data_IF_005816849810
#
_entry.id   IF_005816849810
#
_cell.length_a   1.000
_cell.length_b   1.000
_cell.length_c   1.000
_cell.angle_alpha   90.00
_cell.angle_beta   90.00
_cell.angle_gamma   90.00
#
_symmetry.space_group_name_H-M   'P 1'
#
loop_
_entity.id
_entity.type
_entity.pdbx_description
1 polymer ?
#
# COMPACT_ATOMS: atom_id res chain seq x y z
N UNK A 1 20.46 10.96 8.01
CA UNK A 1 19.40 9.75 8.48
C UNK A 1 20.17 8.58 8.25
N UNK A 2 20.52 8.33 9.19
CA UNK A 2 20.59 6.95 9.23
C UNK A 2 19.45 5.63 9.48
N UNK A 3 18.51 5.37 8.10
CA UNK A 3 17.46 4.60 8.62
C UNK A 3 18.16 2.89 8.91
N UNK A 4 17.33 3.03 10.57
CA UNK A 4 17.79 1.80 11.23
C UNK A 4 17.81 0.89 10.13
N UNK A 5 18.25 0.00 9.55
CA UNK A 5 18.00 -1.14 8.51
C UNK A 5 17.73 -1.88 10.00
N UNK A 6 16.73 -2.17 10.54
CA UNK A 6 15.86 -2.89 11.89
C UNK A 6 16.17 -4.31 10.70
N UNK A 7 17.05 -5.03 11.35
CA UNK A 7 17.43 -6.35 10.39
C UNK A 7 16.17 -6.78 9.95
N UNK A 8 15.91 -7.24 8.21
CA UNK A 8 14.50 -7.93 7.97
C UNK A 8 14.29 -8.61 8.45
N UNK A 9 15.24 -9.75 8.87
CA UNK A 9 15.10 -11.12 9.53
C UNK A 9 14.16 -11.26 11.07
N UNK A 10 14.49 -9.72 11.41
CA UNK A 10 13.48 -9.98 12.93
C UNK A 10 12.00 -9.41 13.34
N UNK A 11 11.77 -9.31 11.65
CA UNK A 11 10.41 -9.29 11.23
C UNK A 11 9.77 -9.73 10.03
N UNK A 12 10.23 -11.53 9.74
CA UNK A 12 9.50 -11.77 8.80
C UNK A 12 7.74 -11.68 8.92
N UNK A 13 7.74 -11.15 7.79
CA UNK A 13 6.06 -11.23 7.15
C UNK A 13 5.84 -12.57 7.09
N UNK A 14 5.24 -13.11 7.37
CA UNK A 14 4.58 -14.85 7.10
C UNK A 14 4.03 -14.67 5.87
N UNK A 15 4.35 -15.64 5.06
CA UNK A 15 3.43 -15.82 3.61
C UNK A 15 2.35 -15.83 4.15
N UNK A 16 1.41 -16.73 4.80
CA UNK A 16 0.02 -16.14 4.88
C UNK A 16 -0.41 -14.66 5.03
N UNK A 17 0.63 -14.26 6.08
CA UNK A 17 0.47 -12.84 6.33
C UNK A 17 0.25 -11.77 4.99
N UNK A 18 1.30 -12.08 4.18
CA UNK A 18 1.34 -11.36 2.90
C UNK A 18 -0.07 -11.68 2.10
N UNK A 19 -0.11 -13.30 1.66
CA UNK A 19 -1.44 -13.56 0.94
C UNK A 19 -2.78 -13.32 1.26
N UNK A 20 -2.99 -12.40 2.70
CA UNK A 20 -4.19 -11.90 3.46
C UNK A 20 -4.33 -10.44 2.82
N UNK A 21 -2.90 -9.70 3.21
CA UNK A 21 -2.94 -8.71 2.59
C UNK A 21 -2.99 -8.09 0.92
N UNK A 22 -2.53 -9.20 0.09
CA UNK A 22 -2.59 -9.20 -1.16
C UNK A 22 -4.46 -8.84 -1.10
N UNK A 23 -5.04 -10.38 -1.03
CA UNK A 23 -6.19 -10.44 -1.03
C UNK A 23 -7.13 -9.22 -0.38
N UNK A 24 -7.15 -9.00 0.85
CA UNK A 24 -7.82 -7.77 1.47
C UNK A 24 -7.83 -6.36 0.31
N UNK A 25 -6.59 -6.54 -0.39
CA UNK A 25 -6.36 -5.57 -1.19
C UNK A 25 -7.77 -5.17 -2.84
N UNK A 26 -7.07 -6.58 -3.25
CA UNK A 26 -7.98 -6.96 -4.33
C UNK A 26 -9.95 -7.56 -3.86
N UNK A 27 -9.95 -7.38 -2.75
CA UNK A 27 -11.49 -7.99 -1.89
C UNK A 27 -12.01 -6.03 -1.61
N UNK A 28 -11.77 -5.20 -1.25
CA UNK A 28 -12.07 -4.45 -1.01
C UNK A 28 -12.55 -3.47 -2.68
N UNK A 29 -11.98 -3.94 -3.42
CA UNK A 29 -12.19 -3.43 -4.84
C UNK A 29 -13.87 -3.67 -5.49
N UNK A 30 -14.25 -5.36 -5.18
CA UNK A 30 -15.47 -5.75 -4.99
C UNK A 30 -16.71 -4.96 -4.14
N UNK A 31 -16.20 -4.01 -3.57
CA UNK A 31 -17.56 -3.20 -2.29
C UNK A 31 -18.27 -2.61 -3.51
N UNK A 32 -19.07 -2.46 -2.38
CA UNK A 32 -20.46 -1.54 -3.18
C UNK A 32 -20.17 -0.43 -3.87
N UNK A 33 -19.40 0.51 -2.89
CA UNK A 33 -18.51 1.90 -3.40
C UNK A 33 -17.88 2.16 -4.36
N UNK A 34 -17.20 0.88 -4.31
CA UNK A 34 -16.23 0.55 -5.33
C UNK A 34 -16.67 0.91 -6.96
N UNK A 35 -17.52 0.05 -6.68
CA UNK A 35 -17.90 -0.92 -8.13
C UNK A 35 -19.25 0.56 -8.45
N UNK A 36 -19.79 1.04 -7.79
CA UNK A 36 -20.60 2.13 -7.91
C UNK A 36 -20.01 3.28 -8.97
N UNK A 37 -18.47 3.76 -8.29
CA UNK A 37 -18.11 4.81 -8.24
C UNK A 37 -16.87 4.90 -9.03
N UNK A 38 -16.75 3.50 -10.17
CA UNK A 38 -15.58 3.19 -10.61
C UNK A 38 -14.25 3.56 -9.98
N UNK A 39 -14.25 2.72 -8.46
CA UNK A 39 -12.93 3.00 -7.87
C UNK A 39 -11.83 1.73 -8.28
N UNK A 40 -11.06 1.88 -9.13
CA UNK A 40 -10.40 1.02 -9.64
C UNK A 40 -8.91 0.62 -9.13
N UNK A 41 -8.78 1.35 -8.44
CA UNK A 41 -7.36 1.39 -7.71
C UNK A 41 -7.78 1.28 -6.04
N UNK A 42 -6.92 0.19 -5.42
CA UNK A 42 -6.78 -0.03 -3.78
C UNK A 42 -6.00 -0.24 -3.37
N UNK A 43 -5.55 -0.49 -2.10
CA UNK A 43 -4.28 -0.74 -0.91
C UNK A 43 -4.89 -1.16 -0.11
N UNK A 44 -4.06 -2.33 0.49
CA UNK A 44 -4.13 -2.62 2.21
C UNK A 44 -2.56 -2.48 2.66
N UNK A 45 -2.87 -2.22 3.89
CA UNK A 45 -1.57 -2.22 4.99
C UNK A 45 -1.91 -2.76 6.07
N UNK A 46 -0.41 -3.88 6.28
CA UNK A 46 -0.36 -4.87 7.46
C UNK A 46 0.27 -3.71 8.79
N UNK A 47 0.03 -3.69 9.49
CA UNK A 47 -0.02 -3.06 10.99
C UNK A 47 1.21 -4.18 11.24
N UNK A 48 1.70 -3.37 12.13
CA UNK A 48 3.10 -3.92 13.84
C UNK A 48 2.34 -4.74 14.26
N UNK A 49 0.94 -4.41 14.57
CA UNK A 49 -0.14 -5.18 15.65
C UNK A 49 -1.22 -6.57 15.12
N UNK A 50 -0.49 -6.51 13.99
CA UNK A 50 -0.77 -8.00 13.13
C UNK A 50 -2.47 -7.44 12.13
N UNK A 51 -2.93 -6.33 12.28
CA UNK A 51 -4.50 -5.99 11.58
C UNK A 51 -4.09 -5.59 10.17
N UNK A 52 -4.54 -5.49 9.25
CA UNK A 52 -4.91 -5.13 7.83
C UNK A 52 -5.69 -4.54 7.68
N UNK A 53 -6.06 -3.10 7.10
CA UNK A 53 -6.67 -2.47 6.68
C UNK A 53 -6.36 -2.36 5.41
N UNK A 54 -7.98 -2.43 4.45
CA UNK A 54 -7.76 -1.93 3.18
C UNK A 54 -8.80 -0.86 3.10
N UNK A 55 -8.73 -0.06 1.41
CA UNK A 55 -9.24 0.87 1.15
C UNK A 55 -9.26 1.15 -0.58
N UNK A 56 -10.22 1.62 -0.84
CA UNK A 56 -10.17 1.90 -2.33
C UNK A 56 -9.42 3.77 -2.68
N UNK A 57 -9.37 3.75 -3.93
CA UNK A 57 -9.21 5.21 -4.16
C UNK A 57 -10.72 6.16 -3.98
N UNK A 58 -10.55 7.37 -3.38
CA UNK A 58 -11.94 8.13 -3.78
C UNK A 58 -11.35 9.07 -4.57
N UNK A 59 -12.02 9.54 -5.99
CA UNK A 59 -11.93 9.58 -6.78
C UNK A 59 -12.85 11.47 -6.46
N UNK A 60 -12.40 12.28 -7.03
CA UNK A 60 -12.85 13.75 -7.17
C UNK A 60 -12.65 14.09 -8.78
N UNK A 61 -13.93 14.61 -9.35
CA UNK A 61 -14.19 15.47 -10.18
C UNK A 61 -13.25 16.46 -10.93
N UNK A 62 -12.57 17.35 -9.94
CA UNK A 62 -11.43 17.68 -9.77
C UNK A 62 -10.02 17.55 -10.09
N UNK A 63 -10.27 15.97 -9.72
CA UNK A 63 -9.20 14.75 -10.07
C UNK A 63 -7.71 15.28 -9.37
N UNK A 64 -7.46 16.48 -8.65
CA UNK A 64 -6.87 17.32 -7.61
C UNK A 64 -6.84 16.71 -6.36
N UNK A 65 -8.33 16.38 -5.93
CA UNK A 65 -8.81 16.08 -4.33
C UNK A 65 -8.70 14.69 -4.33
N UNK A 66 -8.67 13.66 -5.31
CA UNK A 66 -8.76 12.38 -5.15
C UNK A 66 -7.80 11.90 -3.93
N UNK A 67 -7.77 11.12 -3.26
CA UNK A 67 -7.52 10.31 -2.38
C UNK A 67 -6.91 8.78 -2.76
N UNK A 68 -5.58 8.36 -3.20
CA UNK A 68 -5.21 7.33 -3.74
C UNK A 68 -5.30 6.13 -2.56
N UNK A 69 -5.43 5.13 -3.39
CA UNK A 69 -6.04 3.60 -2.56
C UNK A 69 -4.73 3.62 -1.12
N UNK A 70 -3.69 3.61 -1.53
CA UNK A 70 -2.44 3.89 -0.30
C UNK A 70 -2.25 4.67 0.52
N UNK A 71 -3.11 6.11 0.14
CA UNK A 71 -3.17 7.39 1.23
C UNK A 71 -4.50 7.10 2.36
N UNK A 72 -5.49 6.47 1.51
CA UNK A 72 -6.85 5.85 2.48
C UNK A 72 -6.66 4.66 3.48
N UNK A 73 -5.96 3.78 2.57
CA UNK A 73 -5.09 2.46 3.57
C UNK A 73 -4.42 2.95 5.32
N UNK A 74 -3.61 4.42 4.72
CA UNK A 74 -2.51 4.45 5.55
C UNK A 74 -3.53 5.67 6.59
N UNK A 75 -4.79 6.12 6.50
CA UNK A 75 -5.47 6.86 6.79
C UNK A 75 -6.39 5.97 8.05
N UNK A 76 -6.89 5.04 6.98
CA UNK A 76 -7.73 3.62 8.11
C UNK A 76 -6.58 3.19 9.08
N UNK A 77 -5.86 2.60 8.88
CA UNK A 77 -4.84 1.70 9.90
C UNK A 77 -4.72 2.86 11.02
N UNK A 78 -4.45 4.60 10.64
CA UNK A 78 -4.03 5.87 11.66
C UNK A 78 -5.26 5.97 12.46
N UNK A 79 -6.44 6.05 12.23
CA UNK A 79 -7.93 6.15 12.88
C UNK A 79 -8.29 5.23 13.76
N UNK A 80 -7.85 4.04 13.52
CA UNK A 80 -7.58 3.11 14.38
C UNK A 80 -6.43 2.91 15.55
N UNK A 81 -5.53 4.24 15.55
CA UNK A 81 -4.56 4.50 16.29
C UNK A 81 -2.85 3.88 15.83
N UNK A 82 -3.58 3.09 14.71
CA UNK A 82 -2.02 2.42 14.45
C UNK A 82 -0.98 3.09 13.24
N UNK A 83 -0.16 3.21 13.46
CA UNK A 83 0.93 4.48 12.47
C UNK A 83 2.15 2.99 11.77
N UNK A 84 2.73 1.83 12.62
CA UNK A 84 3.52 1.25 12.26
C UNK A 84 3.16 0.38 11.61
N UNK A 85 4.12 0.58 10.14
CA UNK A 85 2.96 -0.28 8.49
C UNK A 85 4.49 -1.17 8.07
N UNK A 86 4.25 -2.00 8.42
CA UNK A 86 4.78 -3.20 8.06
C UNK A 86 5.13 -3.33 6.90
N UNK A 87 3.51 -3.70 5.86
CA UNK A 87 3.44 -3.67 4.57
C UNK A 87 2.26 -3.31 3.86
N UNK A 88 2.63 -2.74 2.71
CA UNK A 88 1.30 -1.86 1.80
C UNK A 88 1.11 -3.15 0.78
N UNK A 89 0.00 -3.84 0.28
CA UNK A 89 0.40 -4.55 -1.25
C UNK A 89 -1.05 -3.44 -1.54
N UNK A 90 -1.20 -3.38 -3.07
CA UNK A 90 -1.39 -2.54 -4.09
C UNK A 90 -2.02 -3.35 -5.41
N UNK A 91 -3.50 -2.59 -5.21
CA UNK A 91 -3.81 -3.34 -6.70
C UNK A 91 -4.93 -2.30 -7.65
N UNK A 92 -5.02 -3.15 -8.56
CA UNK A 92 -5.85 -2.78 -9.87
C UNK A 92 -7.41 -3.61 -10.05
N UNK A 93 -8.09 -3.12 -10.83
CA UNK A 93 -9.30 -3.97 -11.07
C UNK A 93 -8.03 -4.10 -12.37
N UNK A 94 -9.47 -5.71 -13.06
CA UNK A 94 -8.65 -6.28 -14.04
C UNK A 94 -8.90 -5.84 -15.24
N UNK A 95 -9.98 -4.31 -15.37
CA UNK A 95 -10.36 -3.73 -16.52
C UNK A 95 -9.46 -2.46 -16.95
N UNK A 96 -8.57 -1.93 -15.41
CA UNK A 96 -7.79 -0.66 -16.40
C UNK A 96 -6.41 -1.07 -16.14
N UNK A 97 -5.89 -2.12 -16.74
CA UNK A 97 -4.31 -2.18 -16.71
C UNK A 97 -4.04 -3.02 -17.68
N UNK A 98 -2.88 -3.03 -18.33
CA UNK A 98 -2.48 -4.09 -19.80
C UNK A 98 -1.86 -5.15 -18.67
N UNK A 99 -1.93 -6.35 -19.36
CA UNK A 99 -1.93 -7.85 -18.93
C UNK A 99 -0.71 -7.87 -18.58
N UNK A 100 -0.64 -8.29 -17.48
CA UNK A 100 0.76 -8.37 -16.60
C UNK A 100 1.41 -6.83 -16.23
N UNK A 101 0.82 -5.74 -16.51
CA UNK A 101 1.82 -4.77 -15.76
C UNK A 101 1.64 -4.81 -14.75
N UNK A 102 2.34 -4.51 -13.53
CA UNK A 102 2.42 -4.68 -11.84
C UNK A 102 1.61 -3.00 -12.04
N UNK A 103 0.90 -3.08 -10.72
CA UNK A 103 0.66 -1.86 -9.97
C UNK A 103 1.10 -1.30 -9.07
N UNK A 104 2.08 0.44 -9.53
CA UNK A 104 3.28 0.84 -8.64
C UNK A 104 2.51 1.56 -7.68
N UNK A 105 2.71 2.41 -6.95
CA UNK A 105 2.89 3.82 -6.07
C UNK A 105 2.89 5.13 -7.44
N UNK A 106 2.37 5.67 -6.66
CA UNK A 106 2.46 7.01 -7.81
C UNK A 106 3.81 8.07 -6.52
N UNK A 107 4.19 8.78 -7.19
CA UNK A 107 5.06 9.74 -6.32
C UNK A 107 5.11 10.37 -5.29
N UNK A 108 3.41 10.69 -5.27
CA UNK A 108 3.02 11.48 -4.30
C UNK A 108 2.94 10.34 -3.20
N UNK A 109 1.96 8.93 -3.06
CA UNK A 109 1.97 7.59 -2.78
C UNK A 109 3.38 7.35 -1.96
N UNK A 110 4.02 7.35 -2.73
CA UNK A 110 5.58 7.28 -2.46
C UNK A 110 6.14 8.02 -1.68
N UNK A 111 5.75 9.38 -1.37
CA UNK A 111 6.21 10.52 -0.56
C UNK A 111 5.42 9.80 0.96
N UNK A 112 4.36 9.75 0.81
CA UNK A 112 3.49 9.51 2.30
C UNK A 112 4.09 8.34 2.74
N UNK A 113 4.07 7.02 2.44
CA UNK A 113 4.87 5.71 2.44
C UNK A 113 6.74 5.85 3.00
N UNK A 114 7.21 7.09 2.57
CA UNK A 114 8.47 7.37 3.25
C UNK A 114 8.70 8.15 4.78
N UNK A 115 7.50 9.14 4.66
CA UNK A 115 7.14 9.72 6.01
C UNK A 115 6.44 9.26 7.19
N UNK A 116 5.49 7.89 6.59
CA UNK A 116 5.21 6.99 7.74
C UNK A 116 6.21 6.07 7.89
N UNK A 117 7.60 5.35 6.95
CA UNK A 117 8.05 4.69 7.16
C UNK A 117 9.49 5.20 8.64
N UNK A 118 9.78 6.55 7.91
CA UNK A 118 10.97 7.77 8.86
C UNK A 118 9.92 8.24 10.38
N UNK A 119 9.04 7.82 10.32
CA UNK A 119 8.13 7.91 11.84
C UNK A 119 8.43 7.29 12.66
N UNK A 120 8.47 5.82 11.95
CA UNK A 120 8.36 4.45 12.52
C UNK A 120 9.44 4.01 13.00
N UNK A 121 10.44 4.20 12.02
CA UNK A 121 11.63 3.43 11.67
C UNK A 121 11.33 1.94 11.14
N UNK A 122 10.40 1.99 10.31
CA UNK A 122 9.95 1.05 10.20
C UNK A 122 10.12 1.27 8.23
N UNK A 123 11.30 0.04 7.72
CA UNK A 123 11.42 0.11 6.53
C UNK A 123 10.05 -1.01 5.69
N UNK A 124 8.92 0.05 5.27
CA UNK A 124 7.75 -0.76 4.87
C UNK A 124 7.65 -1.75 3.54
N UNK A 125 7.95 -3.05 3.74
CA UNK A 125 7.66 -4.04 2.61
C UNK A 125 6.60 -3.34 1.51
N UNK A 126 6.67 -3.53 0.02
CA UNK A 126 5.82 -2.98 -1.15
C UNK A 126 5.67 -4.72 -1.70
N UNK A 127 4.42 -4.87 -1.62
CA UNK A 127 3.80 -6.08 -2.39
C UNK A 127 2.92 -5.30 -3.49
N UNK A 128 3.58 -5.44 -4.86
CA UNK A 128 3.23 -5.21 -5.91
C UNK A 128 1.80 -6.15 -6.52
N UNK A 129 1.03 -6.14 -7.22
CA UNK A 129 -0.22 -7.03 -7.64
C UNK A 129 -0.25 -6.58 -9.39
N UNK A 130 -0.23 -7.49 -10.40
CA UNK A 130 -1.13 -7.27 -11.33
C UNK A 130 -2.34 -8.34 -11.92
N UNK A 131 -2.75 -8.06 -12.74
CA UNK A 131 -3.99 -8.92 -13.13
C UNK A 131 -4.38 -10.01 -13.83
N UNK A 132 -2.60 -10.63 -13.71
CA UNK A 132 -2.65 -12.33 -13.98
C UNK A 132 -2.40 -13.37 -12.90
N UNK A 133 -2.53 -12.21 -11.33
CA UNK A 133 -2.64 -13.06 -10.01
C UNK A 133 -0.97 -13.03 -9.62
N UNK A 134 0.08 -12.52 -10.52
CA UNK A 134 1.13 -12.42 -9.75
C UNK A 134 1.32 -11.28 -8.97
N UNK A 135 2.56 -11.45 -8.30
CA UNK A 135 3.15 -10.18 -7.33
C UNK A 135 4.24 -10.17 -7.27
N UNK A 136 5.07 -9.30 -7.07
CA UNK A 136 6.28 -8.44 -6.53
C UNK A 136 6.34 -7.80 -5.55
N UNK A 137 7.77 -8.20 -4.64
CA UNK A 137 7.99 -7.67 -3.18
C UNK A 137 8.93 -6.78 -3.77
N UNK A 138 9.03 -5.81 -2.89
CA UNK A 138 10.59 -4.39 -3.40
C UNK A 138 10.18 -3.66 -2.20
N UNK A 139 11.23 -3.98 -1.27
CA UNK A 139 11.68 -2.85 -0.15
C UNK A 139 11.23 -1.55 -0.60
N UNK A 140 10.79 -1.13 0.06
CA UNK A 140 10.46 0.60 -0.34
C UNK A 140 11.81 1.50 -0.61
N UNK A 141 12.75 1.65 0.00
CA UNK A 141 13.95 2.31 -0.14
C UNK A 141 14.46 2.09 -1.41
N UNK A 142 14.32 0.76 -2.02
CA UNK A 142 14.30 0.53 -3.48
C UNK A 142 13.71 1.40 -4.18
N UNK A 143 12.32 2.05 -4.04
CA UNK A 143 12.01 2.61 -4.71
C UNK A 143 11.70 4.57 -4.64
N UNK A 144 12.86 4.88 -3.81
CA UNK A 144 12.68 6.16 -3.26
C UNK A 144 13.98 6.53 -3.91
N UNK A 145 14.80 7.44 -4.39
CA UNK A 145 16.12 7.98 -4.75
C UNK A 145 15.75 9.74 -4.26
N UNK A 146 16.57 9.99 -3.37
CA UNK A 146 17.07 11.36 -2.40
C UNK A 146 15.82 11.60 -1.99
N UNK A 147 15.51 10.72 -0.36
CA UNK A 147 14.19 11.33 -0.22
C UNK A 147 14.19 12.50 1.04
N UNK A 148 12.45 13.06 0.67
CA UNK A 148 12.62 14.31 1.44
C UNK A 148 11.84 14.74 2.73
N UNK A 149 12.23 14.57 4.01
CA UNK A 149 13.25 15.09 4.60
C UNK A 149 14.01 14.20 4.72
N UNK A 150 15.33 14.47 5.19
CA UNK A 150 16.41 13.70 5.38
C UNK A 150 16.27 12.89 6.21
#
# INVERSE_FOLDING_TARGET
VILIRIDYNDRMITKPQKEALVAAAKEVLQNEFALKNNSNYSAAVLTKAGNIYAAVSYFSDTYTLTVHGEQAALIHAAAHGEGEILAIAVAASKEDKKSGEFINPCHLCKQLLYESSRRSGIETLIILSNNLGETKEVLFGEMVSYPWPE
#
